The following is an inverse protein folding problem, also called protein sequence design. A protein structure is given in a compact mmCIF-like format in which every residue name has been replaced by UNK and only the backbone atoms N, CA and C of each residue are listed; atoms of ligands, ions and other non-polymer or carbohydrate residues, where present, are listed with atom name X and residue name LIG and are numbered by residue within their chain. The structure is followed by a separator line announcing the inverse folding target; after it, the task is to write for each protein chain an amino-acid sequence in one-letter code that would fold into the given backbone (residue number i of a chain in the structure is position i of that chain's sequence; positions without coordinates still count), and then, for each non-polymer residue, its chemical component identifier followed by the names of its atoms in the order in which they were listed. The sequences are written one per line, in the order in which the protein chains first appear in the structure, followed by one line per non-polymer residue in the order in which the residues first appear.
data_IF_269687056297
#
_entry.id   IF_269687056297
#
_cell.length_a   1.000
_cell.length_b   1.000
_cell.length_c   1.000
_cell.angle_alpha   90.00
_cell.angle_beta   90.00
_cell.angle_gamma   90.00
#
_symmetry.space_group_name_H-M   'P 1'
#
loop_
_entity.id
_entity.type
_entity.pdbx_description
1 polymer ?
#
# COMPACT_ATOMS: atom_id res chain seq x y z
N UNK A 1 -4.22 -25.11 5.03
CA UNK A 1 -4.19 -24.44 6.34
C UNK A 1 -2.96 -24.81 7.04
N UNK A 2 -2.17 -24.33 7.23
CA UNK A 2 -0.79 -24.12 8.79
C UNK A 2 -1.57 -22.86 9.40
N UNK A 3 -2.54 -23.40 10.72
CA UNK A 3 -2.96 -22.48 11.91
C UNK A 3 -1.62 -22.71 12.58
N UNK A 4 -0.27 -21.63 12.92
CA UNK A 4 -0.16 -21.34 14.25
C UNK A 4 -0.21 -20.43 15.79
N UNK A 5 0.04 -21.45 16.30
CA UNK A 5 -0.45 -21.04 17.73
C UNK A 5 0.43 -19.26 17.81
N UNK A 6 -0.46 -19.05 19.16
CA UNK A 6 -0.87 -18.26 20.38
C UNK A 6 0.66 -17.89 20.34
N UNK A 7 1.88 -16.96 20.44
CA UNK A 7 2.99 -16.13 21.35
C UNK A 7 2.66 -15.02 21.90
N UNK A 8 1.85 -15.89 23.62
CA UNK A 8 1.91 -14.76 24.30
C UNK A 8 3.02 -14.11 24.97
N UNK A 9 3.10 -12.47 24.85
CA UNK A 9 4.24 -11.89 25.70
C UNK A 9 3.21 -10.88 26.47
N UNK A 10 3.14 -10.89 27.73
CA UNK A 10 2.49 -9.53 27.90
C UNK A 10 1.29 -8.91 28.25
N UNK A 11 0.13 -9.64 28.25
CA UNK A 11 -1.43 -9.17 28.72
C UNK A 11 -1.90 -8.64 27.49
N UNK A 12 -1.42 -7.94 26.38
CA UNK A 12 -2.57 -7.64 24.95
C UNK A 12 -1.84 -8.68 24.14
N UNK A 13 -3.10 -8.72 23.48
CA UNK A 13 -3.02 -9.79 22.50
C UNK A 13 -3.02 -9.55 21.11
N UNK A 14 -1.72 -9.71 20.49
CA UNK A 14 -1.40 -8.88 19.67
C UNK A 14 -2.38 -9.51 18.47
N UNK A 15 -2.28 -8.51 17.23
CA UNK A 15 -3.22 -8.66 15.98
C UNK A 15 -2.89 -9.87 15.00
N UNK A 16 -3.52 -10.58 14.55
CA UNK A 16 -3.27 -11.71 14.14
C UNK A 16 -2.67 -11.73 12.56
N UNK A 17 -1.85 -11.94 12.00
CA UNK A 17 -1.83 -12.15 10.54
C UNK A 17 -2.55 -12.42 9.86
N UNK A 18 -2.00 -11.86 8.53
CA UNK A 18 -3.25 -12.47 7.04
C UNK A 18 -4.61 -11.99 7.68
N UNK A 19 -4.72 -10.65 8.31
CA UNK A 19 -5.92 -10.04 8.04
C UNK A 19 -5.43 -8.55 7.74
N UNK A 20 -6.73 -7.93 7.36
CA UNK A 20 -6.94 -6.31 7.26
C UNK A 20 -7.95 -5.47 8.40
N UNK A 21 -7.34 -5.08 8.94
CA UNK A 21 -8.09 -4.36 10.50
C UNK A 21 -9.13 -3.08 9.97
N UNK A 22 -9.69 -2.65 10.54
CA UNK A 22 -10.31 -1.75 10.66
C UNK A 22 -10.41 -0.61 11.73
N UNK A 23 -8.73 -0.32 11.41
CA UNK A 23 -8.45 0.62 12.37
C UNK A 23 -7.76 1.62 12.00
N UNK A 24 -7.12 2.73 12.88
CA UNK A 24 -6.14 3.57 12.55
C UNK A 24 -4.53 2.97 12.42
N UNK A 25 -3.55 3.05 11.65
CA UNK A 25 -2.31 2.07 11.81
C UNK A 25 -1.65 2.36 12.33
N UNK A 26 -1.61 4.26 13.67
CA UNK A 26 -1.30 4.25 14.40
C UNK A 26 -1.22 3.32 15.55
N UNK A 27 -2.04 3.15 15.75
CA UNK A 27 -2.82 2.33 17.39
C UNK A 27 -2.63 0.83 16.72
N UNK A 28 -2.38 0.35 15.00
CA UNK A 28 -2.03 -1.13 14.90
C UNK A 28 -0.61 -1.24 15.15
N UNK A 29 0.34 -0.72 14.58
CA UNK A 29 1.67 -0.27 15.00
C UNK A 29 2.30 -0.78 16.26
N UNK A 30 1.46 0.00 17.03
CA UNK A 30 1.95 -0.05 18.55
C UNK A 30 1.92 -1.31 19.08
N UNK A 31 1.24 -2.26 18.65
CA UNK A 31 0.60 -3.14 18.74
C UNK A 31 2.12 -4.43 18.64
N UNK A 32 3.03 -4.32 17.84
CA UNK A 32 4.03 -5.26 17.32
C UNK A 32 5.10 -4.31 17.92
N UNK A 33 6.26 -5.41 18.18
CA UNK A 33 7.41 -5.17 18.62
C UNK A 33 8.22 -4.21 17.29
N UNK A 34 9.48 -3.50 17.90
CA UNK A 34 10.09 -3.17 16.78
C UNK A 34 10.62 -4.39 15.89
N UNK A 35 11.15 -3.66 14.29
CA UNK A 35 11.29 -4.66 13.15
C UNK A 35 10.48 -5.83 13.03
N UNK A 36 9.35 -6.23 13.43
CA UNK A 36 8.35 -7.48 13.56
C UNK A 36 8.59 -7.66 11.96
N UNK A 37 7.96 -6.75 11.45
CA UNK A 37 7.96 -6.86 10.15
C UNK A 37 9.20 -6.67 9.23
N UNK A 38 9.25 -8.09 8.06
CA UNK A 38 10.59 -7.48 7.03
C UNK A 38 10.76 -6.90 6.25
N UNK A 39 9.10 -6.06 5.55
CA UNK A 39 8.96 -5.43 4.92
C UNK A 39 7.70 -4.64 4.80
N UNK A 40 7.52 -3.01 5.24
CA UNK A 40 6.31 -2.55 4.76
C UNK A 40 6.01 -1.78 2.96
N UNK A 41 5.27 -2.44 2.68
CA UNK A 41 4.93 -1.44 1.25
C UNK A 41 3.90 -0.45 1.32
N UNK A 42 3.83 0.63 1.36
CA UNK A 42 2.45 1.66 2.07
C UNK A 42 2.51 2.52 0.98
N UNK A 43 1.19 2.98 0.66
CA UNK A 43 1.14 4.34 -0.36
C UNK A 43 -0.44 5.27 0.38
N UNK A 44 0.62 6.12 1.27
CA UNK A 44 -0.14 6.79 2.16
C UNK A 44 -0.38 8.36 1.60
N UNK A 45 -1.65 8.88 2.06
CA UNK A 45 -1.97 9.92 0.89
C UNK A 45 -1.09 10.99 0.99
N UNK A 46 -1.15 11.97 -0.35
CA UNK A 46 -0.17 12.98 -0.25
C UNK A 46 -0.19 13.97 -0.18
N UNK A 47 -1.21 14.83 0.70
CA UNK A 47 -1.87 15.70 0.55
C UNK A 47 -2.07 16.27 -0.67
N UNK A 48 -2.20 16.18 -1.97
CA UNK A 48 -2.38 16.80 -3.30
C UNK A 48 -3.83 17.08 -3.55
N UNK A 49 -4.95 16.40 -3.66
CA UNK A 49 -5.91 16.78 -3.75
C UNK A 49 -6.97 17.77 -3.26
N UNK A 50 -6.83 18.85 -2.21
CA UNK A 50 -6.76 20.05 -2.85
C UNK A 50 -6.31 20.93 -3.30
N UNK A 51 -5.30 20.66 -3.60
CA UNK A 51 -4.39 21.63 -4.75
C UNK A 51 -4.77 21.50 -5.72
N UNK A 52 -5.63 20.47 -6.79
CA UNK A 52 -5.69 20.72 -8.08
C UNK A 52 -7.15 21.06 -8.44
N UNK A 53 -7.79 21.54 -8.06
CA UNK A 53 -8.59 22.24 -8.33
C UNK A 53 -9.07 22.79 -9.86
N UNK A 54 -8.32 22.32 -10.98
CA UNK A 54 -8.49 22.48 -12.41
C UNK A 54 -9.60 21.88 -12.64
N UNK A 55 -10.45 22.35 -13.36
CA UNK A 55 -11.48 22.27 -13.94
C UNK A 55 -11.13 20.95 -14.50
N UNK A 56 -11.45 19.67 -14.28
CA UNK A 56 -11.28 18.56 -15.16
C UNK A 56 -12.91 17.72 -15.64
N UNK A 57 -13.67 17.64 -16.51
CA UNK A 57 -14.78 17.15 -16.51
C UNK A 57 -14.87 15.73 -15.40
N UNK A 58 -15.79 15.61 -15.11
CA UNK A 58 -16.88 14.88 -13.97
C UNK A 58 -16.69 13.51 -14.29
N UNK A 59 -15.25 12.41 -14.41
CA UNK A 59 -15.54 11.35 -14.74
C UNK A 59 -16.96 10.69 -14.20
N UNK A 60 -17.51 9.42 -15.31
CA UNK A 60 -18.73 9.23 -15.39
C UNK A 60 -18.91 7.86 -14.14
N UNK A 61 -17.36 7.89 -13.33
CA UNK A 61 -17.31 6.70 -12.08
C UNK A 61 -17.91 7.05 -11.04
N UNK A 62 -18.96 6.28 -10.49
CA UNK A 62 -19.60 6.54 -9.19
C UNK A 62 -18.92 6.46 -7.83
N UNK A 63 -17.60 6.59 -7.92
CA UNK A 63 -16.83 7.61 -6.84
C UNK A 63 -18.03 8.31 -6.05
N UNK A 64 -18.38 8.11 -4.73
CA UNK A 64 -18.25 9.03 -3.73
C UNK A 64 -17.27 9.60 -3.14
N UNK A 65 -16.90 10.64 -3.75
CA UNK A 65 -15.36 11.33 -3.13
C UNK A 65 -16.12 11.89 -2.19
N UNK A 66 -16.19 11.11 -1.03
CA UNK A 66 -16.12 11.52 0.55
C UNK A 66 -15.50 12.54 0.80
N UNK A 67 -15.65 13.35 1.79
CA UNK A 67 -14.92 14.78 2.28
C UNK A 67 -13.65 14.79 1.97
N UNK A 68 -12.58 15.74 1.46
CA UNK A 68 -11.66 16.19 1.39
C UNK A 68 -10.61 15.56 2.80
N UNK A 69 -11.19 15.05 4.00
CA UNK A 69 -10.83 14.76 5.16
C UNK A 69 -9.47 13.54 5.02
N UNK A 70 -9.81 12.55 3.86
CA UNK A 70 -8.96 11.66 4.28
C UNK A 70 -7.71 12.08 3.90
N UNK A 71 -7.34 13.14 2.69
CA UNK A 71 -5.91 13.35 2.04
C UNK A 71 -5.22 14.32 3.21
N UNK A 72 -5.00 13.83 4.27
CA UNK A 72 -3.93 14.08 5.23
C UNK A 72 -2.50 13.59 4.91
N UNK A 73 -1.22 14.52 4.75
CA UNK A 73 -0.43 13.22 4.66
C UNK A 73 0.21 13.11 5.61
N UNK A 74 1.21 11.75 6.17
CA UNK A 74 1.63 11.54 7.28
C UNK A 74 2.30 12.46 8.71
N UNK A 75 2.26 12.54 9.74
CA UNK A 75 2.89 13.25 9.99
C UNK A 75 4.30 12.19 10.50
N UNK A 76 5.45 13.27 11.05
CA UNK A 76 6.72 12.73 11.62
C UNK A 76 6.20 11.54 12.65
N UNK A 77 5.17 11.13 13.15
CA UNK A 77 4.77 9.94 14.57
C UNK A 77 5.02 9.05 13.50
N UNK A 78 3.84 9.06 12.30
CA UNK A 78 4.00 8.02 11.69
C UNK A 78 5.13 7.38 11.26
N UNK A 79 6.46 8.19 10.68
CA UNK A 79 7.28 7.63 9.93
C UNK A 79 8.62 7.08 11.05
N UNK A 80 8.51 7.37 11.76
CA UNK A 80 9.11 7.09 13.28
C UNK A 80 8.48 5.64 13.48
N UNK A 81 7.10 5.08 13.80
CA UNK A 81 6.32 4.22 14.05
C UNK A 81 6.63 3.15 12.78
N UNK A 82 7.10 3.33 11.54
CA UNK A 82 6.87 3.11 10.22
C UNK A 82 8.55 1.95 10.37
N UNK A 83 9.39 2.93 10.90
CA UNK A 83 10.62 2.73 11.08
C UNK A 83 10.72 1.72 12.08
N UNK A 84 10.00 2.07 13.16
CA UNK A 84 10.32 0.91 14.28
C UNK A 84 10.25 -0.10 13.92
N UNK A 85 8.49 -0.51 13.46
CA UNK A 85 8.12 -1.61 13.06
C UNK A 85 8.81 -2.64 12.28
N UNK A 86 9.01 -1.78 11.04
CA UNK A 86 9.84 -2.56 9.93
C UNK A 86 11.10 -2.53 9.65
N UNK A 87 11.55 -3.46 9.05
CA UNK A 87 13.26 -3.28 8.95
C UNK A 87 13.38 -2.57 7.86
N UNK A 88 12.45 -3.19 6.35
CA UNK A 88 12.83 -2.14 5.37
C UNK A 88 11.12 -2.35 4.51
N UNK A 89 11.28 -0.68 3.88
CA UNK A 89 10.01 0.22 3.80
C UNK A 89 10.25 0.10 1.63
N UNK A 90 9.09 0.05 1.44
CA UNK A 90 8.76 0.41 0.44
C UNK A 90 7.75 1.84 0.52
N UNK A 91 7.83 2.97 -0.10
CA UNK A 91 6.20 3.98 -0.19
C UNK A 91 6.92 4.36 -1.70
N UNK A 92 5.44 4.78 -1.97
CA UNK A 92 4.70 4.69 -3.04
C UNK A 92 4.80 6.14 -2.79
N UNK A 93 4.62 6.89 -3.97
CA UNK A 93 4.81 8.29 -3.61
C UNK A 93 5.88 9.01 -3.19
N UNK A 94 7.01 8.56 -2.89
CA UNK A 94 8.06 9.09 -1.89
C UNK A 94 8.77 10.28 -2.54
N UNK A 95 8.24 10.94 -3.17
CA UNK A 95 8.82 11.68 -3.88
C UNK A 95 7.87 13.35 -2.85
N UNK A 96 6.87 12.67 -2.88
CA UNK A 96 5.67 13.34 -1.68
C UNK A 96 6.19 13.45 -0.23
N UNK A 97 7.18 12.89 0.06
CA UNK A 97 7.82 12.71 1.55
C UNK A 97 9.38 12.59 1.60
N UNK A 98 10.12 13.84 1.14
CA UNK A 98 11.46 13.45 1.01
C UNK A 98 12.13 14.08 2.47
N UNK A 99 10.99 15.30 2.64
CA UNK A 99 11.35 15.23 4.32
C UNK A 99 11.76 14.46 5.78
N UNK A 100 11.27 13.13 5.13
CA UNK A 100 10.94 12.40 6.45
C UNK A 100 11.95 10.76 5.86
N UNK A 101 12.00 10.79 4.41
CA UNK A 101 12.70 9.85 3.39
C UNK A 101 14.17 10.30 3.62
N UNK A 102 15.04 9.30 3.76
CA UNK A 102 16.99 9.66 3.44
C UNK A 102 16.96 9.34 2.37
N UNK A 103 18.21 10.06 2.12
CA UNK A 103 18.41 9.42 0.68
C UNK A 103 19.19 8.39 -0.03
N UNK A 104 18.45 7.99 -1.46
CA UNK A 104 19.18 6.21 -1.40
C UNK A 104 18.78 6.41 -2.92
N UNK A 105 19.55 5.65 -3.61
CA UNK A 105 20.26 5.43 -4.98
C UNK A 105 18.66 4.33 -5.33
N UNK A 106 17.87 3.31 -4.54
CA UNK A 106 17.27 2.41 -5.10
C UNK A 106 15.71 3.00 -5.36
N UNK A 107 15.75 3.95 -5.72
CA UNK A 107 14.45 4.23 -6.27
C UNK A 107 13.39 3.38 -7.43
N UNK A 108 12.25 3.08 -7.50
CA UNK A 108 11.52 2.64 -8.45
C UNK A 108 11.09 3.60 -9.34
N UNK A 109 11.23 3.69 -10.47
CA UNK A 109 9.94 4.55 -11.29
C UNK A 109 8.68 3.67 -12.23
N UNK A 110 7.66 3.79 -11.91
CA UNK A 110 6.53 3.10 -12.60
C UNK A 110 5.96 4.22 -13.67
N UNK A 111 6.84 3.54 -14.66
CA UNK A 111 6.50 4.39 -15.76
C UNK A 111 4.79 3.30 -16.37
N UNK A 112 3.92 4.80 -16.76
CA UNK A 112 2.44 4.32 -16.78
C UNK A 112 2.63 3.98 -18.13
N UNK A 113 3.21 4.62 -19.44
CA UNK A 113 2.74 5.18 -20.75
C UNK A 113 1.54 5.50 -20.97
N UNK A 114 1.83 7.05 -20.15
CA UNK A 114 0.50 8.03 -19.64
C UNK A 114 0.74 8.95 -21.32
N UNK A 115 -0.25 8.58 -22.24
CA UNK A 115 -0.26 9.66 -23.79
C UNK A 115 -0.68 11.08 -23.59
N UNK A 116 -1.00 11.18 -22.36
CA UNK A 116 -1.91 12.86 -21.92
C UNK A 116 -0.70 13.41 -21.44
N UNK A 117 0.37 14.48 -22.51
CA UNK A 117 1.17 15.16 -21.53
C UNK A 117 0.86 16.16 -20.48
N UNK A 118 -0.44 16.28 -19.92
CA UNK A 118 -0.76 16.55 -18.46
C UNK A 118 -0.94 16.13 -17.28
N UNK A 119 -0.37 14.97 -17.64
CA UNK A 119 -0.23 13.98 -16.74
C UNK A 119 1.14 13.16 -16.54
N UNK A 120 1.77 13.10 -15.05
CA UNK A 120 2.93 12.61 -14.81
C UNK A 120 3.07 10.92 -16.00
N UNK A 121 4.22 10.84 -16.63
CA UNK A 121 4.80 9.77 -17.22
C UNK A 121 4.33 8.50 -16.28
N UNK A 122 4.87 8.61 -15.05
CA UNK A 122 4.88 7.76 -14.23
C UNK A 122 4.22 7.75 -12.74
N UNK A 123 4.96 7.22 -11.84
CA UNK A 123 5.25 7.28 -9.75
C UNK A 123 6.46 7.26 -9.80
N UNK A 124 7.24 8.10 -8.82
CA UNK A 124 7.72 7.53 -8.07
C UNK A 124 8.03 6.47 -6.58
N UNK A 125 8.55 5.88 -6.64
CA UNK A 125 8.32 5.07 -5.48
C UNK A 125 9.68 4.50 -4.63
N UNK A 126 9.73 5.39 -3.29
CA UNK A 126 11.16 5.21 -3.01
C UNK A 126 11.35 3.57 -2.34
N UNK A 127 12.43 3.23 -2.06
CA UNK A 127 13.09 2.28 -0.54
C UNK A 127 13.62 2.82 -0.36
N UNK A 128 14.10 1.68 1.45
CA UNK A 128 14.86 2.01 1.98
C UNK A 128 16.22 0.87 2.18
N UNK A 129 16.47 0.44 0.41
CA UNK A 129 17.33 -0.97 0.83
C UNK A 129 18.58 0.27 0.02
N UNK A 130 19.92 -0.16 0.67
CA UNK A 130 20.88 0.42 0.57
C UNK A 130 21.84 -0.31 -0.45
N UNK A 131 21.78 -1.71 -0.38
CA UNK A 131 22.29 -2.56 -1.68
C UNK A 131 21.64 -2.94 -3.21
N UNK A 132 21.16 -2.00 -2.90
CA UNK A 132 19.94 -2.02 -4.98
C UNK A 132 20.16 -0.80 -5.52
N UNK A 133 20.02 -0.97 -7.12
CA UNK A 133 19.89 -0.13 -7.63
C UNK A 133 18.44 0.31 -8.03
N UNK A 134 18.42 1.76 -8.52
CA UNK A 134 17.16 2.37 -9.20
C UNK A 134 16.73 0.76 -10.07
N UNK A 135 15.18 0.83 -10.63
CA UNK A 135 14.89 0.45 -11.12
C UNK A 135 13.47 0.96 -11.77
N UNK A 136 12.85 0.34 -12.89
CA UNK A 136 11.75 0.84 -13.78
C UNK A 136 10.77 -0.37 -13.69
N UNK A 137 9.52 -0.05 -13.51
CA UNK A 137 8.28 -1.08 -13.35
C UNK A 137 7.72 -0.69 -14.75
N UNK A 138 7.90 -1.18 -15.75
CA UNK A 138 7.42 -0.56 -17.07
C UNK A 138 5.54 -1.42 -17.26
N UNK A 139 4.81 -1.00 -16.83
CA UNK A 139 3.48 -1.40 -16.96
C UNK A 139 2.51 -0.57 -17.32
N UNK A 140 2.13 -0.74 -18.28
CA UNK A 140 1.28 0.44 -18.76
C UNK A 140 -0.43 0.45 -18.06
N UNK A 141 -0.40 1.73 -17.55
CA UNK A 141 -1.84 1.94 -16.34
C UNK A 141 -2.54 2.87 -16.82
N UNK A 142 -3.62 3.18 -18.01
CA UNK A 142 -4.06 4.47 -17.60
C UNK A 142 -5.59 4.18 -17.88
N UNK A 143 -6.08 5.50 -17.58
CA UNK A 143 -7.99 4.94 -18.29
C UNK A 143 -8.40 3.42 -17.88
N UNK A 144 -9.08 2.98 -19.17
CA UNK A 144 -9.36 1.31 -19.08
C UNK A 144 -8.12 0.58 -19.59
N UNK A 145 -6.81 1.11 -19.84
CA UNK A 145 -5.73 -0.02 -19.79
C UNK A 145 -5.31 -0.26 -19.09
N UNK A 146 -5.60 -2.05 -19.18
CA UNK A 146 -5.11 -2.09 -17.71
C UNK A 146 -5.70 -2.31 -16.28
N UNK A 147 -6.88 -1.53 -16.61
CA UNK A 147 -7.71 -1.29 -15.42
C UNK A 147 -8.18 -2.87 -15.18
N UNK A 148 -7.87 -2.76 -13.74
CA UNK A 148 -8.88 -3.94 -13.00
C UNK A 148 -10.19 -3.90 -13.07
N UNK A 149 -11.28 -4.80 -13.23
CA UNK A 149 -12.65 -4.44 -13.37
C UNK A 149 -13.36 -4.05 -12.31
N UNK A 150 -12.81 -4.62 -11.18
CA UNK A 150 -13.31 -3.98 -9.88
C UNK A 150 -12.73 -2.79 -9.15
N UNK A 151 -12.31 -2.27 -10.06
CA UNK A 151 -11.98 -0.53 -9.34
C UNK A 151 -12.87 0.23 -8.69
N UNK A 152 -12.56 0.22 -7.59
CA UNK A 152 -13.50 0.83 -6.58
C UNK A 152 -12.63 2.23 -5.64
N UNK A 153 -11.70 2.39 -5.70
CA UNK A 153 -10.58 3.19 -4.82
C UNK A 153 -9.98 4.02 -6.04
N UNK A 154 -10.32 5.61 -5.70
CA UNK A 154 -9.64 6.34 -6.81
C UNK A 154 -8.03 6.56 -7.63
N UNK A 155 -7.55 6.01 -6.30
CA UNK A 155 -5.73 5.84 -6.38
C UNK A 155 -5.26 4.57 -6.52
N UNK A 156 -6.43 3.35 -6.30
CA UNK A 156 -6.23 1.87 -6.75
C UNK A 156 -4.73 1.96 -7.89
N UNK A 157 -3.89 1.21 -6.82
CA UNK A 157 -2.89 0.82 -7.41
C UNK A 157 -3.04 -0.88 -8.35
N UNK A 158 -2.63 -1.02 -9.46
CA UNK A 158 -2.58 -2.66 -9.96
C UNK A 158 -1.83 -3.42 -8.97
N UNK A 159 -2.60 -4.56 -8.79
CA UNK A 159 -2.03 -5.85 -8.33
C UNK A 159 -0.72 -6.26 -8.97
N UNK A 160 -0.67 -6.24 -9.69
CA UNK A 160 0.90 -6.57 -10.96
C UNK A 160 1.95 -5.75 -10.10
N UNK A 161 1.58 -4.24 -9.64
CA UNK A 161 2.81 -3.17 -9.07
C UNK A 161 3.34 -4.47 -7.86
N UNK A 162 2.41 -4.50 -7.38
CA UNK A 162 2.51 -5.02 -5.70
C UNK A 162 3.36 -6.98 -5.98
N UNK A 163 3.37 -7.63 -7.12
CA UNK A 163 3.09 -8.58 -7.06
C UNK A 163 5.11 -8.15 -7.57
N UNK A 164 5.19 -7.49 -8.31
CA UNK A 164 6.23 -6.93 -9.01
C UNK A 164 7.48 -6.51 -7.63
N UNK A 165 6.91 -5.68 -7.03
CA UNK A 165 7.85 -5.64 -5.50
C UNK A 165 7.91 -6.46 -4.47
N UNK A 166 7.29 -7.28 -4.48
CA UNK A 166 7.26 -8.54 -3.61
C UNK A 166 8.70 -9.48 -4.15
N UNK A 167 8.17 -9.78 -5.60
CA UNK A 167 9.30 -10.76 -6.50
C UNK A 167 10.75 -9.96 -6.06
N UNK A 168 10.50 -8.64 -6.29
CA UNK A 168 12.01 -7.92 -6.49
C UNK A 168 12.62 -7.71 -4.58
N UNK A 169 11.63 -7.39 -4.09
CA UNK A 169 12.03 -7.13 -2.43
C UNK A 169 11.95 -7.96 -1.18
N UNK A 170 10.74 -8.76 -1.34
CA UNK A 170 10.50 -9.41 -0.53
C UNK A 170 11.23 -11.12 -0.26
N UNK A 171 11.15 -12.06 0.51
CA UNK A 171 12.15 -13.26 0.35
C UNK A 171 11.11 -14.29 1.31
N UNK A 172 10.78 -15.38 1.36
CA UNK A 172 10.19 -16.73 1.08
C UNK A 172 10.01 -15.87 2.94
N UNK A 173 8.60 -16.63 3.46
CA UNK A 173 8.98 -15.99 5.18
C UNK A 173 8.80 -14.85 5.78
N UNK A 174 9.07 -13.48 4.49
CA UNK A 174 8.72 -12.66 5.11
C UNK A 174 7.24 -11.87 5.32
N UNK A 175 7.13 -11.52 6.55
CA UNK A 175 5.95 -10.44 7.09
C UNK A 175 5.63 -9.35 6.28
N UNK A 176 4.81 -8.83 5.77
CA UNK A 176 4.34 -7.86 4.99
C UNK A 176 3.38 -6.96 5.87
N UNK A 177 4.09 -5.33 5.57
CA UNK A 177 2.89 -4.38 6.50
C UNK A 177 2.46 -3.69 5.40
N UNK A 178 1.38 -3.66 5.54
CA UNK A 178 0.56 -2.65 4.62
C UNK A 178 -0.42 -0.97 5.27
N UNK A 179 0.04 -0.07 5.51
CA UNK A 179 -0.77 0.73 6.55
C UNK A 179 -1.72 1.57 6.06
N UNK A 180 -1.76 1.64 4.89
CA UNK A 180 -2.74 2.25 3.69
C UNK A 180 -3.45 1.29 2.40
N UNK A 181 -4.60 0.44 2.97
CA UNK A 181 -4.84 -0.68 2.65
C UNK A 181 -5.52 -0.08 0.87
N UNK A 182 -6.08 0.38 1.20
CA UNK A 182 -7.44 0.93 0.31
C UNK A 182 -7.76 0.22 -0.45
N UNK A 183 -8.14 -0.27 -1.56
CA UNK A 183 -8.43 -1.14 -2.42
C UNK A 183 -7.98 -2.77 -1.87
N UNK A 184 -7.01 -3.04 -1.39
CA UNK A 184 -6.39 -4.53 -0.91
C UNK A 184 -5.63 -4.98 -2.23
N UNK A 185 -5.06 -4.15 -3.12
CA UNK A 185 -4.25 -4.24 -4.56
C UNK A 185 -3.19 -5.62 -3.88
N UNK A 186 -2.53 -4.55 -2.81
CA UNK A 186 -1.18 -4.95 -1.90
C UNK A 186 -1.50 -6.95 -1.02
N UNK A 187 -2.49 -6.76 -0.27
CA UNK A 187 -2.50 -7.78 0.16
C UNK A 187 -3.04 -9.31 -0.39
N UNK A 188 -4.22 -8.89 -1.44
CA UNK A 188 -4.26 -9.97 -2.82
C UNK A 188 -2.91 -10.19 -3.12
N UNK A 189 -1.77 -9.38 -3.77
CA UNK A 189 -0.27 -9.70 -3.77
C UNK A 189 0.37 -10.40 -2.91
N UNK A 190 0.40 -10.48 -1.83
CA UNK A 190 0.78 -10.91 -0.95
C UNK A 190 -0.28 -12.77 -0.74
N UNK A 191 -1.15 -12.63 -0.91
CA UNK A 191 -1.79 -13.83 -0.69
C UNK A 191 -1.53 -14.39 -1.87
N UNK A 192 -1.35 -14.56 -3.12
CA UNK A 192 -1.48 -14.96 -4.34
C UNK A 192 0.36 -15.37 -4.09
N UNK A 193 1.22 -14.81 -3.95
CA UNK A 193 2.49 -15.22 -3.14
C UNK A 193 2.99 -15.59 -2.15
N UNK A 194 2.55 -16.11 -1.42
CA UNK A 194 2.27 -16.87 -0.09
C UNK A 194 3.17 -15.82 1.00
N UNK A 195 2.80 -15.31 1.17
CA UNK A 195 3.67 -14.23 2.43
C UNK A 195 2.31 -13.47 3.60
N UNK A 196 2.79 -14.03 4.72
CA UNK A 196 1.82 -13.77 5.67
C UNK A 196 1.88 -12.12 5.83
N UNK A 197 0.82 -11.14 6.09
CA UNK A 197 0.51 -9.79 5.85
C UNK A 197 -0.21 -9.15 7.27
N UNK A 198 -0.44 -7.67 7.58
CA UNK A 198 -0.89 -7.12 8.18
C UNK A 198 -1.26 -5.85 7.09
N UNK A 199 -2.53 -5.72 7.16
CA UNK A 199 -3.15 -4.62 6.57
C UNK A 199 -3.77 -3.87 7.03
N UNK A 200 -3.87 -2.48 6.99
CA UNK A 200 -4.73 -1.30 7.48
C UNK A 200 -5.71 -0.36 6.95
N UNK A 201 -7.27 -0.32 7.17
CA UNK A 201 -8.09 0.60 6.31
C UNK A 201 -8.52 1.29 7.60
N UNK A 202 -8.39 2.52 7.69
CA UNK A 202 -9.38 3.36 8.76
C UNK A 202 -10.83 3.59 8.35
N UNK A 203 -10.74 4.19 7.06
CA UNK A 203 -12.27 4.43 6.29
C UNK A 203 -13.12 2.59 6.27
N UNK A 204 -13.80 2.99 6.73
CA UNK A 204 -14.96 2.34 7.24
C UNK A 204 -15.31 1.34 5.59
N UNK A 205 -15.74 2.21 4.66
CA UNK A 205 -16.44 1.88 3.41
C UNK A 205 -15.54 1.11 2.45
N UNK A 206 -13.99 1.75 2.60
CA UNK A 206 -12.93 1.17 2.05
C UNK A 206 -12.70 -0.17 2.52
N UNK A 207 -12.80 -0.17 3.91
CA UNK A 207 -12.18 -1.50 4.41
C UNK A 207 -13.08 -2.60 4.29
N UNK A 208 -14.88 -2.35 4.51
CA UNK A 208 -16.20 -3.50 3.89
C UNK A 208 -15.48 -3.60 2.22
N UNK A 209 -15.13 -2.62 1.58
CA UNK A 209 -15.23 -3.25 -0.11
C UNK A 209 -14.05 -3.79 -0.57
N UNK A 210 -12.80 -3.39 -0.04
CA UNK A 210 -11.29 -4.05 0.54
C UNK A 210 -11.46 -5.78 1.15
N UNK A 211 -12.23 -5.94 2.29
CA UNK A 211 -12.38 -7.16 2.56
C UNK A 211 -13.27 -8.24 1.60
N UNK A 212 -14.33 -7.30 1.08
CA UNK A 212 -15.35 -8.21 -0.36
C UNK A 212 -14.62 -8.61 -1.34
N UNK A 213 -13.64 -7.54 -2.17
CA UNK A 213 -12.39 -7.54 -3.31
C UNK A 213 -11.44 -9.01 -2.39
N UNK A 214 -11.07 -9.20 -1.58
CA UNK A 214 -10.12 -10.27 -0.81
C UNK A 214 -10.96 -11.59 -0.52
N UNK A 215 -12.24 -11.46 -0.48
CA UNK A 215 -12.59 -12.41 -0.06
C UNK A 215 -13.33 -13.33 -1.25
N UNK A 216 -13.55 -12.41 -2.27
CA UNK A 216 -14.12 -12.61 -4.14
C UNK A 216 -13.31 -13.49 -4.58
N UNK A 217 -11.58 -13.05 -4.49
CA UNK A 217 -10.40 -13.31 -4.75
C UNK A 217 -9.95 -14.48 -4.71
N UNK A 218 -10.39 -14.89 -3.34
CA UNK A 218 -9.73 -16.27 -3.01
C UNK A 218 -10.90 -17.27 -3.13
N UNK A 219 -12.01 -16.97 -3.10
CA UNK A 219 -12.69 -17.79 -4.22
C UNK A 219 -12.76 -18.57 -5.38
N UNK A 220 -12.17 -17.30 -6.09
CA UNK A 220 -11.94 -17.93 -7.71
C UNK A 220 -10.45 -18.61 -7.64
N UNK A 221 -9.70 -18.76 -6.53
CA UNK A 221 -8.16 -19.74 -6.75
C UNK A 221 -8.78 -20.87 -6.08
N UNK A 222 -9.85 -21.29 -5.10
CA UNK A 222 -10.16 -22.87 -5.19
C UNK A 222 -11.17 -23.72 -5.93
#
# INVERSE_FOLDING_TARGET
GRWRGWDRRGGEEMLELNRLYNMDCMEGMKQFPDKYFELAIVDPPYGIMNKTKRGGQRSPHKYKVRSEEWDYPPTADYWKELFRVSQNQIVCGGNYFTDYLFPNNAWIFWYKHQPVDNYADGEFIWTSFNDKQGKCFDYMYYGAINSETDRFHPTQKPVALYKWLLKNYAKPGDKILDTHVGSASSLIACYDMGFDFIGFEIDKDYYEAAQERMRIHMQQQT
#
